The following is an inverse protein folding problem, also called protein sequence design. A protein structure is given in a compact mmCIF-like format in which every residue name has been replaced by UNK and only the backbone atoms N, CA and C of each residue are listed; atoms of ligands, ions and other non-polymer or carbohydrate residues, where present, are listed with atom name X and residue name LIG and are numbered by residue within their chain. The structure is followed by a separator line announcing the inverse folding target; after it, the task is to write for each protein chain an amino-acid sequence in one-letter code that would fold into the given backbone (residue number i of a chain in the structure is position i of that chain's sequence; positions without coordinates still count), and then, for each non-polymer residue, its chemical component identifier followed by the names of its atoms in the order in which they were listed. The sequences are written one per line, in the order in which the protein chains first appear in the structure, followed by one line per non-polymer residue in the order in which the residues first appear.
data_IF_276454338431
#
_entry.id   IF_276454338431
#
_cell.length_a   1.000
_cell.length_b   1.000
_cell.length_c   1.000
_cell.angle_alpha   90.00
_cell.angle_beta   90.00
_cell.angle_gamma   90.00
#
_symmetry.space_group_name_H-M   'P 1'
#
loop_
_entity.id
_entity.type
_entity.pdbx_description
1 polymer ?
#
# COMPACT_ATOMS: atom_id res chain seq x y z
N UNK A 1 -17.99 40.77 40.75
CA UNK A 1 -16.68 39.75 40.28
C UNK A 1 -16.73 38.14 40.98
N UNK A 2 -17.17 37.76 40.14
CA UNK A 2 -16.55 36.74 39.92
C UNK A 2 -17.41 34.84 40.86
N UNK A 3 -18.11 34.31 40.00
CA UNK A 3 -17.60 33.48 38.70
C UNK A 3 -19.01 32.53 39.24
N UNK A 4 -19.23 32.04 37.46
CA UNK A 4 -20.26 30.95 37.72
C UNK A 4 -19.46 29.84 37.63
N UNK A 5 -19.58 28.29 37.95
CA UNK A 5 -19.54 27.06 37.38
C UNK A 5 -20.63 26.09 37.64
N UNK A 6 -21.33 25.74 36.35
CA UNK A 6 -22.28 25.05 36.77
C UNK A 6 -21.24 23.10 36.28
N UNK A 7 -21.07 22.22 36.92
CA UNK A 7 -20.90 21.02 36.72
C UNK A 7 -22.32 20.28 35.63
N UNK A 8 -21.40 19.66 34.13
CA UNK A 8 -21.97 18.76 33.58
C UNK A 8 -20.72 17.86 32.89
N UNK A 9 -20.65 16.74 33.45
CA UNK A 9 -20.20 15.90 32.93
C UNK A 9 -21.29 14.30 32.84
N UNK A 10 -21.53 14.07 31.99
CA UNK A 10 -22.38 12.93 31.40
C UNK A 10 -21.63 12.42 30.43
N UNK A 11 -21.17 11.32 30.60
CA UNK A 11 -20.60 9.72 30.08
C UNK A 11 -19.97 10.37 28.32
N UNK A 12 -18.80 10.63 28.35
CA UNK A 12 -17.75 9.94 27.24
C UNK A 12 -17.30 8.72 27.01
N UNK A 13 -18.29 8.03 26.40
CA UNK A 13 -17.63 6.96 25.23
C UNK A 13 -16.77 7.10 24.55
N UNK A 14 -15.63 6.45 25.08
CA UNK A 14 -14.08 6.24 24.02
C UNK A 14 -13.90 6.84 23.23
N UNK A 15 -13.69 8.03 22.68
CA UNK A 15 -12.90 8.40 21.47
C UNK A 15 -11.62 8.18 21.39
N UNK A 16 -11.12 6.76 21.54
CA UNK A 16 -10.11 7.00 20.61
C UNK A 16 -9.44 7.23 19.79
N UNK A 17 -9.15 8.76 19.64
CA UNK A 17 -8.26 9.23 18.49
C UNK A 17 -7.10 9.19 19.22
N UNK A 18 -6.22 7.79 19.01
CA UNK A 18 -5.17 8.34 18.90
C UNK A 18 -4.46 8.72 17.78
N UNK A 19 -3.36 9.95 17.59
CA UNK A 19 -2.43 10.56 17.12
C UNK A 19 -2.24 10.05 15.82
N UNK A 20 -2.43 10.97 14.61
CA UNK A 20 -1.50 10.64 13.71
C UNK A 20 -2.06 10.37 12.45
N UNK A 21 -2.20 11.40 11.62
CA UNK A 21 -3.03 11.43 10.30
C UNK A 21 -3.67 10.43 9.92
N UNK A 22 -4.51 10.71 9.19
CA UNK A 22 -5.51 9.78 8.28
C UNK A 22 -3.49 8.93 7.40
N UNK A 23 -2.77 8.24 7.88
CA UNK A 23 -2.29 7.22 7.55
C UNK A 23 -3.44 6.34 6.36
N UNK A 24 -3.19 6.45 5.42
CA UNK A 24 -3.22 4.79 4.74
C UNK A 24 -3.50 3.65 5.92
N UNK A 25 -3.85 2.90 6.24
CA UNK A 25 -3.79 2.51 7.23
C UNK A 25 -2.55 1.00 6.77
N UNK A 26 -1.47 1.79 6.89
CA UNK A 26 -0.36 0.70 6.73
C UNK A 26 -0.24 -0.39 8.07
N UNK A 27 -1.32 -0.85 8.64
CA UNK A 27 -1.58 -1.81 10.01
C UNK A 27 -0.21 -2.50 9.56
N UNK A 28 0.67 -2.89 10.40
CA UNK A 28 1.73 -3.47 11.00
C UNK A 28 1.31 -5.31 10.87
N UNK A 29 0.94 -5.99 9.87
CA UNK A 29 0.27 -6.87 9.79
C UNK A 29 -0.19 -7.52 7.99
N UNK A 30 0.99 -8.19 7.65
CA UNK A 30 0.81 -8.89 5.91
C UNK A 30 0.48 -7.63 4.78
N UNK A 31 0.65 -6.20 5.09
CA UNK A 31 0.73 -5.60 3.71
C UNK A 31 1.18 -6.09 2.52
N UNK A 32 0.73 -7.02 1.72
CA UNK A 32 1.34 -7.49 0.98
C UNK A 32 0.88 -8.31 -0.33
N UNK A 33 0.86 -8.91 -1.37
CA UNK A 33 0.39 -9.13 -2.36
C UNK A 33 0.51 -11.03 -1.94
N UNK A 34 0.03 -11.76 -1.78
CA UNK A 34 0.68 -13.28 -1.31
C UNK A 34 -0.34 -14.28 -2.64
N UNK A 35 0.47 -15.09 -2.61
CA UNK A 35 0.11 -16.45 -4.00
C UNK A 35 0.32 -17.74 -2.90
N UNK A 36 -0.88 -18.28 -2.46
CA UNK A 36 -0.98 -19.24 -1.92
C UNK A 36 -2.09 -21.00 -2.59
N UNK A 37 -1.70 -21.63 -3.28
CA UNK A 37 -2.50 -22.82 -3.61
C UNK A 37 -3.33 -22.39 -5.19
N UNK A 38 -2.81 -21.37 -6.01
CA UNK A 38 -3.00 -20.44 -7.12
C UNK A 38 -4.50 -19.81 -6.63
N UNK A 39 -4.62 -19.22 -4.85
CA UNK A 39 -5.04 -18.02 -4.75
C UNK A 39 -4.74 -16.96 -4.07
N UNK A 40 -5.37 -15.73 -4.17
CA UNK A 40 -4.55 -14.53 -4.47
C UNK A 40 -5.02 -14.16 -2.74
N UNK A 41 -4.06 -13.60 -1.90
CA UNK A 41 -4.62 -13.07 -0.99
C UNK A 41 -4.04 -11.70 -1.12
N UNK A 42 -4.87 -10.67 -1.22
CA UNK A 42 -4.27 -8.93 -0.68
C UNK A 42 -4.27 -8.76 0.66
N UNK A 43 -2.85 -7.98 1.22
CA UNK A 43 -3.45 -7.70 2.61
C UNK A 43 -3.98 -8.76 3.61
N UNK A 44 -4.10 -9.82 3.46
CA UNK A 44 -4.70 -11.29 4.07
C UNK A 44 -5.67 -11.43 3.67
N UNK A 45 -6.59 -11.00 2.90
CA UNK A 45 -7.50 -11.16 2.28
C UNK A 45 -7.93 -11.48 1.09
N UNK A 46 -8.37 -13.03 1.05
CA UNK A 46 -8.59 -14.09 0.17
C UNK A 46 -9.61 -12.54 -1.12
N UNK A 47 -8.81 -12.71 -2.18
CA UNK A 47 -9.38 -12.03 -3.33
C UNK A 47 -10.13 -12.67 -4.14
N UNK A 48 -9.42 -13.55 -5.10
CA UNK A 48 -9.63 -14.56 -6.25
C UNK A 48 -8.87 -15.90 -6.10
N UNK A 49 -9.57 -16.74 -6.95
CA UNK A 49 -7.95 -17.60 -7.76
C UNK A 49 -7.50 -17.12 -8.90
N UNK A 50 -6.58 -17.40 -9.31
CA UNK A 50 -5.45 -17.14 -10.36
C UNK A 50 -6.34 -17.81 -11.40
N UNK A 51 -6.66 -17.19 -13.06
CA UNK A 51 -6.29 -17.46 -13.79
C UNK A 51 -5.06 -18.31 -14.14
N UNK A 52 -5.18 -19.35 -15.36
CA UNK A 52 -4.30 -20.06 -15.92
C UNK A 52 -3.26 -18.92 -16.76
N UNK A 53 -3.36 -17.76 -17.18
CA UNK A 53 -2.76 -16.70 -17.54
C UNK A 53 -1.66 -16.03 -16.18
N UNK A 54 -2.75 -16.21 -15.30
CA UNK A 54 -2.14 -15.21 -14.33
C UNK A 54 -1.08 -16.07 -13.74
N UNK A 55 -1.29 -17.41 -13.73
CA UNK A 55 -0.33 -18.22 -13.28
C UNK A 55 0.98 -18.14 -13.90
N UNK A 56 0.82 -18.05 -15.33
CA UNK A 56 1.93 -17.78 -16.30
C UNK A 56 2.23 -16.87 -16.17
N UNK A 57 1.98 -15.39 -15.60
CA UNK A 57 2.64 -14.50 -15.21
C UNK A 57 3.20 -14.18 -13.69
N UNK A 58 3.06 -15.03 -12.81
CA UNK A 58 3.73 -15.36 -11.45
C UNK A 58 5.19 -16.30 -12.00
N UNK A 59 4.52 -17.07 -12.65
CA UNK A 59 6.12 -17.90 -13.34
C UNK A 59 7.40 -17.06 -13.98
N UNK A 60 6.54 -16.30 -14.72
CA UNK A 60 7.50 -15.57 -15.67
C UNK A 60 8.14 -14.23 -14.24
N UNK A 61 7.10 -13.80 -13.36
CA UNK A 61 8.07 -12.86 -12.58
C UNK A 61 9.19 -13.73 -11.59
N UNK A 62 8.43 -15.22 -11.28
CA UNK A 62 9.62 -15.93 -10.37
C UNK A 62 10.80 -15.97 -11.37
N UNK A 63 11.10 -15.89 -12.52
CA UNK A 63 12.10 -16.01 -13.53
C UNK A 63 13.08 -15.30 -13.25
N UNK A 64 12.22 -13.66 -13.03
CA UNK A 64 12.69 -12.32 -13.47
C UNK A 64 13.20 -12.09 -12.14
N UNK A 65 12.16 -12.34 -10.83
CA UNK A 65 13.02 -12.15 -9.72
C UNK A 65 14.25 -12.97 -9.32
N UNK A 66 14.60 -14.25 -10.02
CA UNK A 66 15.79 -15.53 -9.73
C UNK A 66 16.77 -14.79 -10.49
N UNK A 67 16.33 -14.18 -11.79
CA UNK A 67 17.35 -13.09 -12.31
C UNK A 67 18.42 -11.96 -12.03
N UNK A 68 16.99 -11.14 -11.11
CA UNK A 68 17.20 -10.09 -10.73
C UNK A 68 18.27 -10.44 -9.53
N UNK A 69 17.99 -11.31 -8.79
CA UNK A 69 18.78 -11.68 -7.59
C UNK A 69 20.02 -11.69 -7.87
N UNK A 70 20.42 -12.91 -8.79
CA UNK A 70 21.31 -12.96 -9.53
C UNK A 70 21.99 -11.68 -9.68
N UNK A 71 21.99 -10.67 -10.63
CA UNK A 71 22.25 -9.83 -10.99
C UNK A 71 22.78 -8.52 -10.04
N UNK A 72 22.00 -8.54 -9.47
CA UNK A 72 22.10 -7.74 -8.10
C UNK A 72 23.02 -8.11 -7.39
N UNK A 73 23.17 -9.49 -7.42
CA UNK A 73 23.96 -10.08 -6.20
C UNK A 73 25.69 -9.96 -7.08
N UNK A 74 26.04 -10.26 -7.98
CA UNK A 74 27.19 -9.70 -8.61
C UNK A 74 27.46 -8.25 -9.21
N UNK A 75 26.51 -7.52 -9.30
CA UNK A 75 26.29 -6.07 -9.06
C UNK A 75 26.71 -5.31 -7.63
N UNK A 76 26.89 -6.07 -6.85
CA UNK A 76 27.20 -5.45 -5.26
C UNK A 76 28.57 -6.21 -4.91
N UNK A 77 28.59 -7.52 -5.61
CA UNK A 77 29.85 -7.68 -5.48
C UNK A 77 31.07 -7.15 -5.82
N UNK A 78 30.77 -6.91 -6.75
CA UNK A 78 31.90 -5.93 -8.01
C UNK A 78 32.12 -4.45 -7.92
N UNK A 79 31.02 -4.09 -7.02
CA UNK A 79 31.06 -2.64 -6.39
C UNK A 79 31.26 -2.60 -5.08
N UNK A 80 31.30 -3.29 -4.29
CA UNK A 80 31.30 -3.76 -2.91
C UNK A 80 32.55 -2.93 -2.47
N UNK A 81 33.69 -2.30 -3.34
CA UNK A 81 34.78 -1.70 -2.53
C UNK A 81 34.36 0.31 -3.21
N UNK A 82 33.76 0.24 -3.67
CA UNK A 82 33.62 1.44 -4.14
C UNK A 82 33.41 2.47 -2.96
N UNK A 83 33.87 4.08 -2.82
CA UNK A 83 34.02 4.73 -1.50
C UNK A 83 32.55 5.42 -2.17
N UNK A 84 31.52 5.49 -0.42
CA UNK A 84 30.46 5.92 -0.41
C UNK A 84 30.46 7.91 -0.90
N UNK A 85 31.07 8.65 -1.33
CA UNK A 85 31.24 9.92 -1.79
C UNK A 85 32.08 10.19 -2.61
N UNK A 86 31.78 10.35 -3.81
CA UNK A 86 32.65 10.94 -4.94
C UNK A 86 31.61 11.12 -6.08
N UNK A 87 31.17 12.12 -5.85
CA UNK A 87 30.57 13.37 -7.25
C UNK A 87 31.80 13.50 -8.27
N UNK A 88 31.32 12.44 -9.55
CA UNK A 88 32.53 13.18 -10.37
C UNK A 88 31.86 11.86 -11.52
N UNK A 89 31.97 12.37 -12.88
CA UNK A 89 31.06 12.34 -13.98
C UNK A 89 31.97 11.35 -14.86
N UNK A 90 31.13 10.73 -15.61
CA UNK A 90 31.14 9.83 -17.15
C UNK A 90 32.34 9.08 -17.01
N UNK A 91 31.98 8.08 -15.82
CA UNK A 91 32.50 6.51 -16.69
C UNK A 91 30.88 5.84 -16.82
N UNK A 92 30.87 4.83 -17.71
CA UNK A 92 29.80 4.13 -17.35
C UNK A 92 29.45 3.05 -16.64
N UNK A 93 29.26 3.47 -15.45
CA UNK A 93 29.01 2.82 -14.49
C UNK A 93 27.90 2.12 -14.85
N UNK A 94 27.70 0.86 -14.98
CA UNK A 94 26.85 -0.15 -15.18
C UNK A 94 25.83 0.18 -14.48
N UNK A 95 24.34 0.85 -14.42
CA UNK A 95 23.47 0.44 -13.53
C UNK A 95 23.13 -0.53 -13.12
N UNK A 96 22.61 -0.06 -11.35
CA UNK A 96 21.91 -1.11 -10.67
C UNK A 96 21.10 -2.10 -11.40
N UNK A 97 20.91 -3.14 -11.57
CA UNK A 97 19.89 -3.21 -12.22
C UNK A 97 18.49 -3.32 -11.37
N UNK A 98 17.36 -2.89 -12.08
CA UNK A 98 16.53 -2.67 -12.10
C UNK A 98 15.42 -3.82 -11.50
N UNK A 99 14.73 -3.38 -10.59
CA UNK A 99 13.74 -4.80 -9.81
C UNK A 99 12.75 -5.12 -11.18
N UNK A 100 12.15 -6.27 -10.71
CA UNK A 100 10.95 -6.85 -11.92
C UNK A 100 9.68 -6.19 -11.51
N UNK A 101 8.99 -5.82 -12.69
CA UNK A 101 7.81 -4.88 -12.19
C UNK A 101 6.90 -6.40 -11.41
N UNK A 102 6.09 -5.56 -10.62
CA UNK A 102 5.37 -6.63 -9.60
C UNK A 102 3.98 -6.83 -10.67
N UNK A 103 3.33 -8.46 -10.62
CA UNK A 103 2.63 -8.87 -11.61
C UNK A 103 0.77 -7.73 -11.30
N UNK A 104 0.67 -7.94 -12.54
CA UNK A 104 -0.82 -6.88 -13.16
C UNK A 104 -1.73 -6.99 -11.95
N UNK A 105 -1.81 -8.26 -11.01
CA UNK A 105 -2.81 -8.29 -9.85
C UNK A 105 -2.29 -7.86 -8.89
N UNK A 106 -1.13 -7.83 -8.78
CA UNK A 106 -0.58 -7.37 -7.58
C UNK A 106 -0.42 -5.99 -7.73
N UNK A 107 -0.82 -4.91 -8.37
CA UNK A 107 -0.97 -3.25 -8.49
C UNK A 107 -0.99 -2.50 -7.60
N UNK A 108 -1.12 -1.12 -7.62
CA UNK A 108 -0.94 -0.15 -6.02
C UNK A 108 -2.31 -0.09 -6.02
N UNK A 109 -3.51 -0.14 -7.18
CA UNK A 109 -4.89 0.13 -7.16
C UNK A 109 -5.59 -1.32 -6.27
N UNK A 110 -5.05 -2.41 -6.27
CA UNK A 110 -5.31 -3.60 -5.86
C UNK A 110 -4.80 -3.65 -4.72
N UNK A 111 -3.49 -3.03 -4.13
CA UNK A 111 -3.39 -3.26 -2.92
C UNK A 111 -4.27 -2.18 -1.97
N UNK A 112 -4.64 -1.37 -2.72
CA UNK A 112 -4.89 -0.26 -1.71
C UNK A 112 -6.55 -0.49 -1.28
N UNK A 113 -6.31 0.21 0.16
CA UNK A 113 -7.76 -0.41 1.18
C UNK A 113 -8.16 0.77 1.60
N UNK A 114 -9.44 0.96 1.55
CA UNK A 114 -9.97 2.15 2.08
C UNK A 114 -10.92 1.46 3.22
N UNK A 115 -10.57 2.07 4.76
CA UNK A 115 -11.62 1.67 5.88
C UNK A 115 -12.83 2.51 6.23
N UNK A 116 -13.72 1.99 6.23
CA UNK A 116 -14.89 2.99 6.22
C UNK A 116 -15.16 1.91 7.53
N UNK A 117 -16.18 3.35 8.19
CA UNK A 117 -17.08 2.77 9.51
C UNK A 117 -18.24 1.60 9.13
N UNK A 118 -17.63 0.65 9.68
CA UNK A 118 -18.23 -0.67 9.49
C UNK A 118 -17.79 -1.46 8.15
N UNK A 119 -16.96 -1.01 7.01
CA UNK A 119 -17.27 -1.84 5.78
C UNK A 119 -15.22 -1.12 5.17
N UNK A 120 -15.12 -1.71 4.30
CA UNK A 120 -14.25 -1.78 3.91
C UNK A 120 -13.65 -2.09 2.54
N UNK A 121 -13.12 -1.36 1.59
CA UNK A 121 -13.19 -1.23 0.41
C UNK A 121 -11.49 -1.82 -0.18
N UNK A 122 -11.61 -2.78 -1.01
CA UNK A 122 -10.25 -3.09 -1.30
C UNK A 122 -10.26 -3.43 -2.96
N UNK A 123 -9.59 -2.19 -3.62
CA UNK A 123 -9.73 -2.45 -5.37
C UNK A 123 -11.00 -2.13 -6.00
N UNK A 124 -11.79 -2.95 -6.09
CA UNK A 124 -13.33 -2.97 -6.65
C UNK A 124 -13.95 -3.94 -6.24
N UNK A 125 -14.06 -4.30 -4.33
CA UNK A 125 -14.53 -5.20 -4.03
C UNK A 125 -14.81 -4.27 -2.08
N UNK A 126 -16.30 -4.88 -1.87
CA UNK A 126 -16.42 -4.44 -0.76
C UNK A 126 -16.46 -5.48 0.07
N UNK A 127 -15.79 -5.64 1.07
CA UNK A 127 -16.10 -6.04 2.22
C UNK A 127 -16.34 -5.71 4.00
N UNK A 128 -17.36 -6.72 4.35
CA UNK A 128 -17.76 -6.00 5.79
C UNK A 128 -17.35 -7.24 6.69
N UNK A 129 -16.06 -7.08 7.51
CA UNK A 129 -15.00 -7.83 8.65
C UNK A 129 -14.34 -7.79 7.19
N UNK A 130 -13.72 -9.43 7.35
CA UNK A 130 -13.21 -9.97 6.13
C UNK A 130 -13.88 -11.42 5.43
N UNK A 131 -15.09 -10.47 5.04
CA UNK A 131 -16.01 -11.26 4.88
C UNK A 131 -16.19 -10.36 3.12
N UNK A 132 -16.13 -10.87 1.63
CA UNK A 132 -16.32 -10.27 0.66
C UNK A 132 -18.28 -10.62 -0.11
N UNK A 133 -18.33 -8.93 0.20
CA UNK A 133 -20.09 -9.09 0.26
C UNK A 133 -20.26 -8.82 -1.40
N UNK A 134 -20.02 -8.06 -2.37
CA UNK A 134 -20.14 -7.46 -3.40
C UNK A 134 -19.02 -6.78 -4.07
N UNK A 135 -18.55 -7.22 -5.82
CA UNK A 135 -17.98 -5.70 -6.61
C UNK A 135 -18.35 -4.46 -6.37
N UNK A 136 -18.15 -3.31 -6.78
CA UNK A 136 -18.35 -1.97 -6.68
C UNK A 136 -19.10 -1.87 -8.12
N UNK A 137 -20.11 -0.87 -7.81
CA UNK A 137 -20.48 -0.35 -9.02
C UNK A 137 -19.60 0.89 -10.09
N UNK A 138 -19.51 0.89 -11.60
CA UNK A 138 -18.88 2.19 -11.86
C UNK A 138 -19.57 3.85 -11.04
N UNK A 139 -20.28 3.80 -10.53
CA UNK A 139 -20.43 4.60 -10.03
C UNK A 139 -19.50 5.03 -8.81
N UNK A 140 -19.56 4.07 -7.94
CA UNK A 140 -18.86 4.31 -6.60
C UNK A 140 -17.40 3.23 -7.29
N UNK A 141 -16.90 3.31 -8.17
CA UNK A 141 -15.72 3.00 -8.24
C UNK A 141 -15.57 4.54 -8.45
N UNK A 142 -16.19 5.41 -9.30
CA UNK A 142 -15.58 6.92 -9.85
C UNK A 142 -15.54 7.93 -8.40
N UNK A 143 -16.74 7.76 -7.46
CA UNK A 143 -16.46 8.13 -6.34
C UNK A 143 -15.36 8.35 -5.20
N UNK A 144 -15.18 6.53 -5.59
CA UNK A 144 -13.62 6.46 -4.82
C UNK A 144 -12.27 6.66 -5.53
N UNK A 145 -12.53 7.30 -6.60
CA UNK A 145 -10.93 7.34 -7.12
C UNK A 145 -11.19 9.09 -7.09
N UNK A 146 -12.03 9.89 -6.97
CA UNK A 146 -12.60 11.19 -6.55
C UNK A 146 -11.94 11.38 -4.59
N UNK A 147 -12.49 10.32 -4.19
CA UNK A 147 -12.09 10.53 -2.69
C UNK A 147 -10.67 10.05 -2.58
N UNK A 148 -10.16 8.98 -3.22
CA UNK A 148 -8.42 9.18 -3.20
C UNK A 148 -7.55 10.85 -3.57
N UNK A 149 -7.77 11.04 -4.71
CA UNK A 149 -7.45 12.09 -5.15
C UNK A 149 -7.42 13.18 -4.25
N UNK A 150 -8.63 13.29 -3.15
CA UNK A 150 -8.98 14.68 -2.24
C UNK A 150 -8.01 14.23 -1.07
N UNK A 151 -7.75 12.55 -0.73
CA UNK A 151 -6.92 12.30 0.19
C UNK A 151 -5.58 12.15 0.76
N UNK A 152 -5.28 12.50 -1.43
CA UNK A 152 -3.57 12.71 -1.70
C UNK A 152 -3.24 14.07 -1.10
N UNK A 153 -4.05 15.14 -1.63
CA UNK A 153 -4.37 16.49 -1.46
C UNK A 153 -4.21 16.93 -0.08
N UNK A 154 -5.14 16.09 0.79
CA UNK A 154 -5.42 17.21 2.22
C UNK A 154 -3.77 16.03 2.69
N UNK A 155 -3.62 14.74 2.28
CA UNK A 155 -2.39 14.56 3.29
C UNK A 155 -1.05 15.26 2.95
N UNK A 156 -1.21 15.64 1.91
CA UNK A 156 0.21 16.70 1.20
C UNK A 156 -0.06 18.06 2.37
N UNK A 157 -1.25 18.33 2.45
CA UNK A 157 -1.38 19.30 2.96
C UNK A 157 -0.93 19.69 4.63
N UNK A 158 -0.91 18.11 4.77
CA UNK A 158 -1.04 18.17 6.66
C UNK A 158 0.36 17.69 6.46
N UNK A 159 1.17 17.31 5.62
CA UNK A 159 2.84 16.82 5.88
C UNK A 159 3.45 18.17 6.10
N UNK A 160 3.18 19.15 5.09
CA UNK A 160 3.25 20.90 5.09
C UNK A 160 3.31 21.27 6.27
N UNK A 161 2.19 21.22 6.72
CA UNK A 161 1.73 22.02 8.11
C UNK A 161 2.85 21.00 8.82
N UNK A 162 3.34 20.20 9.32
CA UNK A 162 3.94 18.92 10.49
C UNK A 162 5.30 19.49 9.94
N UNK A 163 5.96 19.94 8.62
CA UNK A 163 7.19 19.94 8.67
C UNK A 163 7.42 21.51 8.60
N UNK A 164 6.42 22.30 9.45
CA UNK A 164 6.89 23.70 9.75
C UNK A 164 6.98 24.23 11.07
#
# INVERSE_FOLDING_TARGET
MKDVNAELSHNSRARRFCCGGVSSFQSGGSTGCVVSDNKLYINGIFTKDLNPDEVQELEQYKNDVAEYRNKSKKYFEDNWNAPFGGEEESKTKEKAPEPPKSPSFCGQKARTQFVFNGCMVQGDSLYIGNNFVRKLNESEQKELEEFDEKLEEYQKALNEQINR
#
